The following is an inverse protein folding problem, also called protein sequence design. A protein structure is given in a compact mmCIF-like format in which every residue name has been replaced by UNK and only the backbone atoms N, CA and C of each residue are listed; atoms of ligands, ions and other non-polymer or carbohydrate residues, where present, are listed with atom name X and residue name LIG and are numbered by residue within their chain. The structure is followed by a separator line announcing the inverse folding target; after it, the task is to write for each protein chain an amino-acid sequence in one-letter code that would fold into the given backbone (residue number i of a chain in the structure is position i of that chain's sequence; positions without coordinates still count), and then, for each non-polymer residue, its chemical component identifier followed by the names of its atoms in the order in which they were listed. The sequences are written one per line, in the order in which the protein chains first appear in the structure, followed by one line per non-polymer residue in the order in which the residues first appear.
data_IF_481788097528
#
_entry.id   IF_481788097528
#
_cell.length_a   1.000
_cell.length_b   1.000
_cell.length_c   1.000
_cell.angle_alpha   90.00
_cell.angle_beta   90.00
_cell.angle_gamma   90.00
#
_symmetry.space_group_name_H-M   'P 1'
#
loop_
_entity.id
_entity.type
_entity.pdbx_description
1 polymer ?
#
# COMPACT_ATOMS: atom_id res chain seq x y z
N UNK A 1 1.77 -18.46 6.01
CA UNK A 1 0.43 -18.17 6.04
C UNK A 1 -0.21 -17.85 4.45
N UNK A 2 -1.07 -17.89 4.32
CA UNK A 2 -1.21 -17.87 2.50
C UNK A 2 -2.06 -16.10 2.85
N UNK A 3 -1.28 -15.35 2.21
CA UNK A 3 -1.97 -13.97 1.63
C UNK A 3 -3.07 -13.61 2.43
N UNK A 4 -3.77 -12.70 2.93
CA UNK A 4 -4.94 -12.71 3.44
C UNK A 4 -5.78 -11.99 1.96
N UNK A 5 -4.79 -11.30 1.49
CA UNK A 5 -5.46 -10.81 0.17
C UNK A 5 -4.82 -11.23 -0.58
N UNK A 6 -5.66 -12.69 -1.94
CA UNK A 6 -5.10 -13.53 -2.52
C UNK A 6 -5.25 -12.10 -3.66
N UNK A 7 -3.47 -12.22 -4.64
CA UNK A 7 -3.20 -11.34 -5.97
C UNK A 7 -2.65 -10.15 -5.24
N UNK A 8 -2.33 -9.44 -4.02
CA UNK A 8 -1.74 -8.76 -3.49
C UNK A 8 -0.01 -9.58 -3.36
N UNK A 9 1.45 -8.60 -3.94
CA UNK A 9 2.50 -9.11 -3.88
C UNK A 9 2.87 -8.98 -2.39
N UNK A 10 2.65 -10.30 -1.70
CA UNK A 10 3.11 -10.50 -0.23
C UNK A 10 4.68 -9.22 0.13
N UNK A 11 5.27 -9.11 -0.65
CA UNK A 11 6.61 -8.47 -0.49
C UNK A 11 6.33 -6.63 -0.14
N UNK A 12 5.14 -6.09 -0.61
CA UNK A 12 4.91 -5.18 -0.51
C UNK A 12 4.03 -5.04 0.92
N UNK A 13 3.59 -6.35 1.59
CA UNK A 13 2.50 -5.76 2.52
C UNK A 13 3.68 -6.11 3.86
N UNK A 14 5.19 -6.32 3.47
CA UNK A 14 5.47 -6.89 4.52
C UNK A 14 5.83 -5.96 5.82
N UNK A 15 5.17 -5.69 6.89
CA UNK A 15 5.87 -4.42 8.20
C UNK A 15 7.00 -4.15 8.16
N UNK A 16 8.07 -4.65 8.57
CA UNK A 16 9.27 -4.81 8.47
C UNK A 16 10.09 -3.83 7.56
N UNK A 17 9.46 -3.72 5.90
CA UNK A 17 10.45 -3.31 4.86
C UNK A 17 9.10 -1.64 4.79
N UNK A 18 7.84 -2.16 4.73
CA UNK A 18 6.90 -1.40 4.64
C UNK A 18 5.85 -0.89 5.25
N UNK A 19 6.21 -0.87 6.11
CA UNK A 19 5.05 -0.53 7.44
C UNK A 19 3.97 0.68 7.40
N UNK A 20 4.68 1.94 6.25
CA UNK A 20 3.60 3.20 6.24
C UNK A 20 3.13 2.82 4.65
N UNK A 21 3.82 2.06 3.94
CA UNK A 21 3.30 2.24 2.08
C UNK A 21 1.86 2.26 1.95
N UNK A 22 1.03 1.73 2.72
CA UNK A 22 -0.44 1.99 2.21
C UNK A 22 -1.29 3.22 2.85
N UNK A 23 -0.22 3.85 4.10
CA UNK A 23 -0.79 5.40 4.20
C UNK A 23 -0.59 6.03 3.32
N UNK A 24 0.92 5.79 2.71
CA UNK A 24 1.60 7.24 2.14
C UNK A 24 0.79 6.83 0.42
N UNK A 25 0.82 5.54 -0.02
CA UNK A 25 0.29 5.41 -1.51
C UNK A 25 -0.93 5.91 -1.35
N UNK A 26 -2.27 6.28 -0.48
CA UNK A 26 -3.20 6.47 -0.07
C UNK A 26 -3.41 8.37 0.05
N UNK A 27 -2.59 8.74 0.69
CA UNK A 27 -2.46 9.54 0.79
C UNK A 27 -1.55 10.63 -0.69
N UNK A 28 -0.66 10.25 -1.52
CA UNK A 28 -0.29 10.90 -2.58
C UNK A 28 -1.54 10.22 -3.46
N UNK A 29 -2.09 9.26 -3.56
CA UNK A 29 -3.60 9.09 -4.49
C UNK A 29 -4.29 10.06 -4.42
N UNK A 30 -4.65 10.74 -2.99
CA UNK A 30 -5.53 11.46 -2.85
C UNK A 30 -5.17 13.13 -3.11
N UNK A 31 -3.73 13.59 -3.25
CA UNK A 31 -2.97 14.61 -3.91
C UNK A 31 -2.68 14.81 -4.92
N UNK A 32 -3.08 13.57 -5.87
CA UNK A 32 -2.90 13.76 -7.51
C UNK A 32 -4.30 14.16 -7.78
N UNK A 33 -5.44 12.98 -7.32
CA UNK A 33 -6.81 13.43 -7.21
C UNK A 33 -7.20 14.60 -7.44
N UNK A 34 -6.94 15.27 -6.37
CA UNK A 34 -7.36 16.66 -5.79
C UNK A 34 -6.41 17.84 -6.75
N UNK A 35 -5.32 17.22 -7.52
CA UNK A 35 -4.85 18.43 -8.22
C UNK A 35 -5.09 18.63 -9.59
N UNK A 36 -6.64 17.68 -10.22
CA UNK A 36 -7.31 18.27 -11.28
C UNK A 36 -8.64 18.57 -11.04
#
# INVERSE_FOLDING_TARGET
MPSPFPGMNPYLENPQFWSEVHHRLITALADAIESN
#
